data_IF_385302237477
#
_entry.id   IF_385302237477
#
_cell.length_a   1.000
_cell.length_b   1.000
_cell.length_c   1.000
_cell.angle_alpha   90.00
_cell.angle_beta   90.00
_cell.angle_gamma   90.00
#
_symmetry.space_group_name_H-M   'P 1'
#
loop_
_entity.id
_entity.type
_entity.pdbx_description
1 polymer ?
#
# COMPACT_ATOMS: atom_id res chain seq x y z
N UNK A 1 -22.66 10.62 -0.06
CA UNK A 1 -23.81 11.03 1.42
C UNK A 1 -24.33 10.52 1.88
N UNK A 2 -24.47 9.35 1.67
CA UNK A 2 -25.32 8.22 3.09
C UNK A 2 -24.19 7.80 3.93
N UNK A 3 -22.86 7.79 3.83
CA UNK A 3 -21.96 6.55 4.18
C UNK A 3 -21.69 7.89 5.68
N UNK A 4 -20.95 9.12 5.31
CA UNK A 4 -20.94 10.60 6.08
C UNK A 4 -22.18 10.81 7.38
N UNK A 5 -23.33 10.33 6.51
CA UNK A 5 -24.70 10.50 7.58
C UNK A 5 -24.59 9.12 8.74
N UNK A 6 -24.03 7.76 7.82
CA UNK A 6 -24.06 7.36 9.04
C UNK A 6 -23.29 7.16 10.15
N UNK A 7 -21.68 7.62 10.03
CA UNK A 7 -21.11 7.98 11.16
C UNK A 7 -21.42 8.83 11.60
N UNK A 8 -21.94 9.95 10.98
CA UNK A 8 -22.21 11.11 11.96
C UNK A 8 -23.49 10.70 12.78
N UNK A 9 -24.02 9.80 12.88
CA UNK A 9 -25.13 9.60 13.20
C UNK A 9 -24.60 8.20 14.91
N UNK A 10 -23.95 7.74 13.99
CA UNK A 10 -23.20 6.68 15.07
C UNK A 10 -22.44 7.56 16.43
N UNK A 11 -21.93 8.22 16.18
CA UNK A 11 -21.61 9.87 17.22
C UNK A 11 -22.24 10.11 17.92
N UNK A 12 -23.45 10.69 17.81
CA UNK A 12 -24.43 11.07 18.38
C UNK A 12 -24.65 10.62 20.03
N UNK A 13 -23.94 9.51 20.04
CA UNK A 13 -24.29 8.96 21.57
C UNK A 13 -22.83 8.79 22.38
N UNK A 14 -21.42 9.49 21.52
CA UNK A 14 -20.14 9.91 22.04
C UNK A 14 -19.67 8.20 22.34
N UNK A 15 -19.66 7.31 21.84
CA UNK A 15 -19.27 6.13 21.80
C UNK A 15 -17.63 5.76 22.08
N UNK A 16 -17.52 4.96 23.05
CA UNK A 16 -15.90 4.65 23.33
C UNK A 16 -15.15 3.58 21.88
N UNK A 17 -16.16 3.11 21.79
CA UNK A 17 -15.85 2.06 20.59
C UNK A 17 -17.03 2.48 19.11
N UNK A 18 -16.12 2.74 18.13
CA UNK A 18 -16.71 2.53 16.79
C UNK A 18 -16.30 1.83 15.96
N UNK A 19 -17.37 0.98 15.36
CA UNK A 19 -17.06 -0.18 14.51
C UNK A 19 -16.95 0.55 12.91
N UNK A 20 -16.42 0.28 12.31
CA UNK A 20 -16.52 1.16 10.88
C UNK A 20 -16.03 -0.24 9.59
N UNK A 21 -16.66 -0.58 9.15
CA UNK A 21 -16.95 -0.93 7.85
C UNK A 21 -16.14 -0.79 6.37
N UNK A 22 -15.55 -0.51 5.84
CA UNK A 22 -14.58 0.27 4.46
C UNK A 22 -15.25 1.53 4.59
N UNK A 23 -15.03 2.51 5.48
CA UNK A 23 -15.66 3.55 5.65
C UNK A 23 -15.39 4.65 4.60
N UNK A 24 -14.18 4.52 4.04
CA UNK A 24 -14.02 5.63 2.54
C UNK A 24 -14.13 4.81 1.39
N UNK A 25 -14.91 3.73 0.78
CA UNK A 25 -15.37 3.18 -0.20
C UNK A 25 -16.29 4.25 -0.86
N UNK A 26 -15.73 4.06 -2.12
CA UNK A 26 -17.08 4.99 -2.80
C UNK A 26 -16.34 6.54 -2.71
N UNK A 27 -16.00 7.25 -1.75
CA UNK A 27 -15.45 8.23 -1.43
C UNK A 27 -14.31 9.18 -2.89
N UNK A 28 -14.63 10.48 -3.34
CA UNK A 28 -13.87 10.98 -3.83
C UNK A 28 -12.15 11.33 -3.06
N UNK A 29 -11.38 11.42 -3.62
CA UNK A 29 -10.05 11.41 -2.79
C UNK A 29 -10.14 12.79 -1.55
N UNK A 30 -10.60 13.94 -2.21
CA UNK A 30 -10.85 15.00 -0.84
C UNK A 30 -11.52 14.19 0.26
N UNK A 31 -12.79 13.38 -0.13
CA UNK A 31 -14.01 13.61 0.94
C UNK A 31 -13.11 12.39 1.92
N UNK A 32 -12.02 11.61 1.33
CA UNK A 32 -11.47 10.87 2.13
C UNK A 32 -10.60 11.13 2.93
N UNK A 33 -9.80 12.14 2.46
CA UNK A 33 -8.92 12.59 3.01
C UNK A 33 -9.63 13.49 4.26
N UNK A 34 -10.57 14.33 4.23
CA UNK A 34 -11.46 14.78 4.70
C UNK A 34 -11.82 13.79 6.70
N UNK A 35 -12.32 12.83 5.75
CA UNK A 35 -12.99 11.47 6.68
C UNK A 35 -11.40 10.79 7.55
N UNK A 36 -10.52 10.98 6.75
CA UNK A 36 -9.41 10.23 8.10
C UNK A 36 -8.99 11.63 8.81
N UNK A 37 -8.73 12.95 8.49
CA UNK A 37 -8.92 14.08 9.65
C UNK A 37 -9.53 13.37 10.31
N UNK A 38 -11.04 13.25 10.06
CA UNK A 38 -12.22 13.09 11.14
C UNK A 38 -11.80 11.84 12.17
N UNK A 39 -11.39 10.76 11.92
CA UNK A 39 -11.43 9.54 12.26
C UNK A 39 -10.15 9.93 13.21
N UNK A 40 -8.85 10.46 13.03
CA UNK A 40 -7.53 10.66 13.79
C UNK A 40 -8.01 11.62 14.60
N UNK A 41 -8.75 12.89 14.65
CA UNK A 41 -9.71 13.86 15.70
C UNK A 41 -10.47 12.58 16.71
N UNK A 42 -10.89 12.15 16.57
CA UNK A 42 -11.22 10.61 17.21
C UNK A 42 -10.84 10.13 17.90
N UNK A 43 -9.63 9.37 17.04
CA UNK A 43 -9.01 8.90 18.23
C UNK A 43 -7.96 9.38 19.18
N UNK A 44 -7.41 10.69 19.05
CA UNK A 44 -6.63 11.58 19.83
C UNK A 44 -7.80 11.57 20.98
N UNK A 45 -8.90 12.32 20.93
CA UNK A 45 -9.91 12.44 22.04
C UNK A 45 -10.06 11.11 22.76
N UNK A 46 -9.73 9.80 21.99
CA UNK A 46 -9.65 8.29 23.05
C UNK A 46 -10.88 7.65 22.43
N UNK A 47 -11.27 7.63 21.46
CA UNK A 47 -12.40 6.38 21.03
C UNK A 47 -11.24 5.67 20.39
N UNK A 48 -11.88 4.19 20.77
CA UNK A 48 -11.24 3.19 20.07
C UNK A 48 -11.74 2.89 18.59
N UNK A 49 -11.20 2.98 17.33
CA UNK A 49 -11.28 2.63 16.46
C UNK A 49 -11.65 1.48 15.47
N UNK A 50 -12.01 0.68 15.48
CA UNK A 50 -12.23 -0.70 14.68
C UNK A 50 -12.40 -0.92 13.09
N UNK A 51 -11.48 -1.15 12.00
CA UNK A 51 -12.42 -0.78 10.60
C UNK A 51 -11.80 -1.61 9.73
N UNK A 52 -12.94 -2.23 9.18
CA UNK A 52 -12.04 -3.12 8.27
C UNK A 52 -11.41 -1.81 6.54
N UNK A 53 -10.79 -2.21 6.06
CA UNK A 53 -10.03 -2.06 4.45
C UNK A 53 -9.79 -2.78 3.56
N UNK A 54 -10.17 -2.19 2.35
CA UNK A 54 -8.87 -2.69 1.14
C UNK A 54 -7.80 -1.85 0.91
N UNK A 55 -7.83 -0.74 1.64
CA UNK A 55 -7.36 0.67 1.13
C UNK A 55 -5.83 0.26 1.92
N UNK A 56 -5.04 -0.38 1.58
CA UNK A 56 -3.63 -0.33 2.55
C UNK A 56 -2.93 1.40 3.15
N UNK A 57 -3.00 2.03 2.01
CA UNK A 57 -3.18 3.63 2.37
C UNK A 57 -3.78 3.99 3.69
N UNK A 58 -5.12 3.72 3.60
CA UNK A 58 -6.11 3.93 5.25
C UNK A 58 -5.72 3.18 5.90
N UNK A 59 -5.21 2.08 6.14
CA UNK A 59 -4.65 1.29 7.12
C UNK A 59 -3.15 1.65 7.71
N UNK A 60 -2.22 2.06 6.31
CA UNK A 60 -1.26 2.61 6.57
C UNK A 60 -1.58 3.82 7.61
N UNK A 61 -1.85 4.97 7.51
CA UNK A 61 -2.49 6.35 7.92
C UNK A 61 -3.32 5.97 9.53
N UNK A 62 -4.04 5.50 9.57
CA UNK A 62 -5.37 5.43 10.37
C UNK A 62 -4.78 4.28 11.79
N UNK A 63 -4.25 2.97 11.34
CA UNK A 63 -4.54 2.10 12.51
C UNK A 63 -3.04 1.92 12.99
N UNK A 64 -3.43 1.83 14.39
CA UNK A 64 -1.84 1.45 15.31
C UNK A 64 -1.42 0.14 15.14
N UNK A 65 -2.42 -0.58 14.76
CA UNK A 65 -2.16 -2.74 15.04
C UNK A 65 -3.23 -2.57 13.94
N UNK A 66 -2.66 -3.73 13.06
CA UNK A 66 -3.58 -4.52 11.99
C UNK A 66 -3.31 -5.80 11.77
N UNK A 67 -4.20 -6.59 10.93
CA UNK A 67 -4.04 -7.79 10.61
C UNK A 67 -4.25 -7.51 9.20
N UNK A 68 -3.70 -8.53 8.63
CA UNK A 68 -3.56 -8.98 7.15
C UNK A 68 -3.76 -9.81 6.96
N UNK A 69 -5.29 -10.02 5.97
CA UNK A 69 -6.25 -11.57 6.30
C UNK A 69 -5.84 -11.92 4.30
N UNK A 70 -5.94 -12.88 4.41
CA UNK A 70 -5.83 -13.71 3.42
C UNK A 70 -6.77 -15.15 3.13
N UNK A 71 -7.46 -15.36 2.60
CA UNK A 71 -8.38 -16.66 2.04
C UNK A 71 -9.07 -17.20 3.54
N UNK A 72 -9.40 -16.06 4.44
CA UNK A 72 -10.14 -16.58 5.79
C UNK A 72 -8.92 -16.40 6.69
N UNK A 73 -7.88 -16.55 6.17
CA UNK A 73 -7.07 -16.45 7.55
C UNK A 73 -6.08 -14.96 7.54
N UNK A 74 -5.59 -15.33 8.81
CA UNK A 74 -4.70 -14.27 9.28
C UNK A 74 -2.82 -14.48 8.63
N UNK A 75 -2.92 -13.62 8.16
CA UNK A 75 -1.17 -13.82 7.51
C UNK A 75 -0.10 -12.83 7.99
N UNK A 76 -0.70 -11.94 8.57
CA UNK A 76 -0.36 -11.10 9.49
C UNK A 76 -0.23 -10.14 10.21
N UNK A 77 0.35 -10.12 11.41
CA UNK A 77 -0.23 -8.83 12.59
C UNK A 77 1.06 -7.91 12.85
N UNK A 78 0.76 -7.22 13.09
CA UNK A 78 1.19 -5.93 13.85
C UNK A 78 0.76 -4.74 13.51
N UNK A 79 1.81 -3.19 14.08
CA UNK A 79 1.68 -2.43 13.41
C UNK A 79 2.05 -1.63 11.92
N UNK A 80 1.94 -0.93 11.07
CA UNK A 80 1.70 -0.53 9.48
C UNK A 80 3.72 -0.84 9.81
N UNK A 81 4.44 -0.03 10.49
CA UNK A 81 5.99 0.15 10.41
C UNK A 81 6.36 -1.26 10.51
N UNK A 82 6.03 -2.22 11.68
CA UNK A 82 6.47 -3.61 11.68
C UNK A 82 6.17 -4.39 10.50
N UNK A 83 5.11 -4.21 10.30
CA UNK A 83 4.90 -5.16 8.93
C UNK A 83 6.11 -4.45 7.74
N UNK A 84 5.97 -3.27 7.42
CA UNK A 84 6.90 -3.23 6.05
C UNK A 84 8.36 -3.29 6.88
N UNK A 85 8.64 -3.12 8.01
CA UNK A 85 10.70 -3.19 8.23
C UNK A 85 10.16 -4.90 8.47
N UNK A 86 9.58 -5.95 8.62
CA UNK A 86 9.36 -7.10 8.52
C UNK A 86 9.67 -7.88 7.27
N UNK A 87 8.71 -7.69 6.25
CA UNK A 87 8.41 -8.61 5.17
C UNK A 87 8.98 -7.50 3.62
N UNK A 88 9.40 -6.00 4.06
CA UNK A 88 10.01 -5.74 2.49
C UNK A 88 11.27 -4.88 3.14
N UNK A 89 12.21 -4.29 1.95
CA UNK A 89 13.18 -3.62 1.97
C UNK A 89 12.74 -2.25 2.63
N UNK A 90 13.74 -1.61 2.42
CA UNK A 90 13.38 0.29 2.68
C UNK A 90 13.02 0.58 1.77
N UNK A 91 13.39 0.27 0.58
CA UNK A 91 13.24 1.24 -0.90
C UNK A 91 12.28 0.02 -2.07
N UNK A 92 11.81 0.45 -2.70
CA UNK A 92 10.75 0.02 -4.13
C UNK A 92 11.23 0.80 -5.10
N UNK A 93 12.18 0.17 -6.24
CA UNK A 93 11.96 1.16 -7.55
C UNK A 93 11.05 0.64 -8.23
N UNK A 94 10.25 1.61 -9.23
CA UNK A 94 9.72 1.24 -9.80
C UNK A 94 9.86 1.38 -11.39
N UNK A 95 9.94 0.34 -12.06
CA UNK A 95 10.48 0.44 -13.38
C UNK A 95 9.08 0.18 -15.04
N UNK A 96 8.54 1.29 -15.13
CA UNK A 96 7.81 1.09 -16.44
C UNK A 96 8.76 1.04 -17.42
N UNK A 97 7.94 0.25 -18.45
CA UNK A 97 8.86 -0.39 -19.66
C UNK A 97 7.75 0.31 -20.95
N UNK A 98 8.32 0.42 -21.91
CA UNK A 98 7.31 1.23 -22.95
C UNK A 98 6.84 -0.19 -23.66
N UNK A 99 6.38 -0.31 -24.51
CA UNK A 99 5.55 -1.03 -25.05
C UNK A 99 6.75 -1.78 -26.25
N UNK A 100 7.45 -1.00 -26.43
CA UNK A 100 8.12 -1.47 -28.08
C UNK A 100 9.57 -2.55 -27.07
N UNK A 101 9.36 -2.40 -25.95
CA UNK A 101 10.65 -3.49 -25.17
C UNK A 101 10.04 -4.84 -24.86
N UNK A 102 10.84 -5.83 -25.37
CA UNK A 102 10.76 -6.97 -24.78
C UNK A 102 10.55 -7.01 -23.17
N UNK A 103 9.65 -7.39 -22.57
CA UNK A 103 9.08 -7.40 -21.27
C UNK A 103 9.78 -8.41 -20.89
N UNK A 104 10.08 -9.32 -21.07
CA UNK A 104 10.71 -11.08 -21.00
C UNK A 104 12.63 -10.98 -20.58
N UNK A 105 12.66 -9.77 -21.38
CA UNK A 105 14.14 -9.70 -21.36
C UNK A 105 14.45 -8.56 -20.30
N UNK A 106 13.83 -7.21 -20.30
CA UNK A 106 13.81 -6.37 -19.50
C UNK A 106 13.62 -7.01 -18.11
N UNK A 107 12.80 -7.97 -17.64
CA UNK A 107 12.51 -8.64 -16.60
C UNK A 107 14.39 -9.51 -16.06
N UNK A 108 14.21 -9.85 -17.37
CA UNK A 108 15.30 -11.09 -16.76
C UNK A 108 16.77 -10.15 -16.23
N UNK A 109 16.84 -8.73 -16.74
CA UNK A 109 18.08 -8.07 -16.49
C UNK A 109 17.97 -6.94 -15.50
N UNK A 110 16.38 -6.96 -14.60
CA UNK A 110 16.64 -6.25 -13.95
C UNK A 110 16.66 -7.03 -12.61
N UNK A 111 16.52 -8.51 -12.95
CA UNK A 111 15.88 -9.65 -11.46
C UNK A 111 17.36 -10.08 -10.93
N UNK A 112 18.75 -9.70 -11.13
CA UNK A 112 19.98 -9.43 -10.49
C UNK A 112 20.30 -8.24 -9.91
N UNK A 113 19.27 -7.34 -9.89
CA UNK A 113 20.09 -5.92 -9.56
C UNK A 113 18.89 -5.73 -7.65
N UNK A 114 18.02 -6.72 -8.06
CA UNK A 114 16.71 -6.21 -6.55
C UNK A 114 17.07 -7.39 -5.45
N UNK A 115 16.94 -7.26 -4.40
CA UNK A 115 16.64 -8.64 -3.61
C UNK A 115 15.72 -9.16 -3.82
N UNK A 116 14.18 -8.51 -4.16
CA UNK A 116 13.33 -9.19 -5.02
C UNK A 116 13.03 -8.44 -6.25
N UNK A 117 12.21 -9.08 -6.76
CA UNK A 117 11.60 -8.69 -8.36
C UNK A 117 10.12 -9.11 -8.23
N UNK A 118 9.24 -8.23 -8.24
CA UNK A 118 7.53 -8.61 -8.76
C UNK A 118 7.29 -7.84 -10.12
N UNK A 119 7.05 -8.78 -11.36
CA UNK A 119 6.80 -8.34 -12.19
C UNK A 119 5.21 -8.11 -12.38
N UNK A 120 4.84 -6.58 -12.59
CA UNK A 120 3.42 -6.36 -12.83
C UNK A 120 2.61 -6.04 -14.45
N UNK A 121 1.60 -5.94 -14.41
CA UNK A 121 1.19 -6.33 -15.97
C UNK A 121 1.83 -4.86 -16.45
N UNK A 122 2.10 -3.83 -15.33
CA UNK A 122 2.50 -2.28 -16.00
C UNK A 122 3.66 -1.85 -16.07
N UNK A 123 4.20 -2.47 -14.77
CA UNK A 123 5.97 -2.23 -14.28
C UNK A 123 6.07 -3.34 -13.25
N UNK A 124 7.77 -3.25 -13.43
CA UNK A 124 8.55 -3.98 -12.51
C UNK A 124 8.60 -3.22 -11.31
N UNK A 125 8.42 -4.43 -10.15
CA UNK A 125 8.96 -3.60 -8.88
C UNK A 125 10.01 -4.22 -8.45
N UNK A 126 11.03 -3.46 -8.14
CA UNK A 126 12.29 -4.11 -7.77
C UNK A 126 12.68 -3.25 -6.09
N UNK A 127 12.71 -4.51 -4.80
CA UNK A 127 13.01 -4.49 -3.77
C UNK A 127 14.46 -4.51 -3.38
N UNK A 128 14.58 -3.74 -2.63
CA UNK A 128 16.28 -3.00 -2.53
C UNK A 128 16.39 -1.97 -1.24
N UNK A 129 17.67 -1.89 -0.10
CA UNK A 129 17.95 -1.13 0.42
C UNK A 129 18.53 -0.02 -0.19
N UNK A 130 18.86 0.48 -1.48
CA UNK A 130 19.58 1.30 -1.85
C UNK A 130 19.08 1.94 -3.19
N UNK A 131 17.87 2.77 -3.79
CA UNK A 131 17.13 2.83 -5.01
C UNK A 131 17.41 3.33 -5.84
N UNK A 132 18.55 4.11 -5.40
CA UNK A 132 18.67 5.38 -5.97
C UNK A 132 20.26 4.71 -6.65
N UNK A 133 21.14 3.63 -6.05
CA UNK A 133 21.71 2.58 -7.10
C UNK A 133 21.32 2.34 -8.32
N UNK A 134 20.28 1.42 -7.89
CA UNK A 134 19.53 0.60 -9.12
C UNK A 134 18.84 1.40 -10.20
N UNK A 135 18.33 2.91 -9.87
CA UNK A 135 18.06 3.55 -10.36
C UNK A 135 18.94 4.25 -11.47
N UNK A 136 19.96 4.44 -11.25
CA UNK A 136 21.40 4.63 -12.13
C UNK A 136 21.45 3.79 -12.85
N UNK A 137 21.65 2.29 -12.42
CA UNK A 137 21.75 1.21 -13.17
C UNK A 137 20.74 0.94 -14.23
N UNK A 138 19.57 1.29 -13.68
CA UNK A 138 18.09 1.23 -14.94
C UNK A 138 18.60 2.08 -16.06
N UNK A 139 18.91 3.23 -16.08
CA UNK A 139 18.81 4.78 -16.90
C UNK A 139 20.20 4.50 -17.58
N UNK A 140 21.68 3.70 -17.09
CA UNK A 140 22.32 3.65 -17.70
C UNK A 140 22.63 2.08 -18.34
N UNK A 141 21.81 1.37 -18.39
CA UNK A 141 21.93 0.33 -18.95
C UNK A 141 20.96 0.32 -20.22
N UNK A 142 20.98 0.75 -21.02
CA UNK A 142 20.03 0.65 -22.09
C UNK A 142 18.65 0.36 -21.93
N UNK A 143 17.91 0.34 -20.95
CA UNK A 143 16.33 0.16 -20.97
C UNK A 143 15.73 1.51 -21.22
N UNK A 144 16.43 2.37 -22.32
CA UNK A 144 15.59 3.46 -23.25
C UNK A 144 15.31 4.19 -22.57
N UNK A 145 14.14 4.82 -22.84
CA UNK A 145 12.99 5.44 -22.13
C UNK A 145 12.23 5.38 -20.89
N UNK A 146 12.61 4.22 -20.08
CA UNK A 146 11.85 3.35 -19.36
C UNK A 146 11.34 4.83 -18.26
N UNK A 147 10.63 4.51 -17.70
CA UNK A 147 10.02 5.31 -16.67
C UNK A 147 10.48 4.91 -14.97
N UNK A 148 11.05 5.52 -14.22
CA UNK A 148 12.13 5.23 -13.31
C UNK A 148 11.45 5.84 -11.96
N UNK A 149 11.21 5.48 -10.96
CA UNK A 149 10.33 5.72 -9.43
C UNK A 149 11.20 5.24 -8.37
N UNK A 150 11.77 5.84 -7.95
CA UNK A 150 12.17 5.44 -6.22
C UNK A 150 11.40 5.74 -4.95
N UNK A 151 10.52 5.20 -4.60
CA UNK A 151 9.85 5.43 -3.43
C UNK A 151 10.17 4.08 -2.02
N UNK A 152 9.67 4.67 -1.39
CA UNK A 152 9.74 4.26 0.32
C UNK A 152 8.61 2.99 -0.01
N UNK A 153 9.01 1.74 0.53
CA UNK A 153 7.65 0.51 0.72
C UNK A 153 6.57 1.12 1.92
N UNK A 154 5.77 0.16 1.38
CA UNK A 154 4.36 0.50 1.97
C UNK A 154 3.31 -0.68 2.42
N UNK A 155 2.04 -0.76 2.98
CA UNK A 155 1.75 -1.74 3.52
C UNK A 155 1.07 -2.48 2.05
N UNK A 156 0.82 -1.67 0.91
CA UNK A 156 0.60 -2.56 -0.48
C UNK A 156 1.76 -3.55 -0.67
N UNK A 157 2.94 -3.51 -0.72
CA UNK A 157 3.87 -3.87 -0.50
C UNK A 157 3.91 -4.78 -0.34
N UNK A 158 3.61 -4.78 1.41
CA UNK A 158 3.57 -6.08 2.25
C UNK A 158 2.35 -6.80 1.73
N UNK A 159 1.24 -6.54 1.23
CA UNK A 159 -0.04 -7.30 0.72
C UNK A 159 0.28 -8.24 -0.20
N UNK A 160 1.41 -7.36 -1.15
CA UNK A 160 1.79 -8.04 -2.21
C UNK A 160 2.53 -9.80 -2.10
N UNK A 161 3.35 -9.11 -1.34
CA UNK A 161 4.78 -9.88 -1.04
C UNK A 161 4.12 -11.35 -0.38
N UNK A 162 2.92 -10.91 0.37
CA UNK A 162 2.57 -11.95 1.46
C UNK A 162 1.45 -12.89 0.71
N UNK A 163 0.41 -12.39 -0.35
CA UNK A 163 -0.55 -12.91 -1.15
C UNK A 163 -0.16 -13.23 -2.61
N UNK A 164 0.53 -12.75 -3.00
CA UNK A 164 1.23 -12.71 -4.07
C UNK A 164 0.30 -12.38 -5.48
N UNK A 165 -0.70 -11.25 -4.59
CA UNK A 165 -1.44 -10.74 -5.62
C UNK A 165 -1.64 -8.98 -5.54
N UNK A 166 -1.84 -8.75 -6.44
CA UNK A 166 -2.14 -6.83 -6.42
C UNK A 166 -3.63 -6.87 -6.42
N UNK A 167 -3.64 -5.53 -5.39
CA UNK A 167 -4.98 -4.69 -5.07
C UNK A 167 -5.70 -4.70 -6.13
N UNK A 168 -5.42 -4.41 -7.29
CA UNK A 168 -6.32 -4.51 -8.49
C UNK A 168 -6.99 -5.77 -9.17
N UNK A 169 -6.86 -6.67 -8.62
CA UNK A 169 -7.18 -7.79 -9.62
C UNK A 169 -8.67 -8.41 -8.98
N UNK A 170 -9.76 -7.05 -8.56
CA UNK A 170 -10.74 -8.02 -7.84
C UNK A 170 -11.76 -6.74 -8.33
#
# INVERSE_FOLDING_TARGET
>A
MKRRLTIARALINQPELLLLDEPTTGLDPQARHLLWDRLYELKLAGVTLVLTTHYMDEAEQLCDRLVIMDRAKIVAEGSPRELIAKYVTREVVEVRLNREQDRSLAVAKLKPMGERVEALADRVLLYTQNGDAIANAVSGNGFGDASVLVRRASLEDVFLILTGRSLEED
#
